data_IF_341912706184
#
_entry.id   IF_341912706184
#
_cell.length_a   1.000
_cell.length_b   1.000
_cell.length_c   1.000
_cell.angle_alpha   90.00
_cell.angle_beta   90.00
_cell.angle_gamma   90.00
#
_symmetry.space_group_name_H-M   'P 1'
#
loop_
_entity.id
_entity.type
_entity.pdbx_description
1 polymer ?
#
# COMPACT_ATOMS: atom_id res chain seq x y z
N UNK A 1 -3.80 -0.58 -7.89
CA UNK A 1 -5.55 -0.58 -7.79
C UNK A 1 -5.66 -1.47 -6.69
N UNK A 2 -6.70 -1.03 -5.63
CA UNK A 2 -6.97 -1.05 -4.61
C UNK A 2 -7.71 -2.38 -4.66
N UNK A 3 -7.84 -3.28 -3.26
CA UNK A 3 -8.88 -4.20 -3.55
C UNK A 3 -10.30 -3.98 -3.82
N UNK A 4 -11.34 -4.13 -4.02
CA UNK A 4 -12.54 -4.37 -4.40
C UNK A 4 -13.64 -5.01 -3.39
N UNK A 5 -12.78 -6.13 -3.67
CA UNK A 5 -13.77 -7.45 -3.14
C UNK A 5 -13.82 -7.42 -1.75
N UNK A 6 -13.08 -6.53 -0.89
CA UNK A 6 -13.22 -6.86 0.47
C UNK A 6 -13.20 -5.23 1.14
N UNK A 7 -14.33 -5.55 2.48
CA UNK A 7 -14.25 -4.55 3.11
C UNK A 7 -13.58 -3.97 3.88
N UNK A 8 -13.20 -2.97 3.86
CA UNK A 8 -12.10 -1.47 5.15
C UNK A 8 -12.86 -2.35 6.44
N UNK A 9 -11.80 -2.57 6.94
CA UNK A 9 -11.80 -2.52 8.59
C UNK A 9 -11.29 -1.31 9.32
N UNK A 10 -9.83 -0.95 8.39
CA UNK A 10 -9.68 0.23 9.04
C UNK A 10 -9.06 0.98 8.00
N UNK A 11 -9.66 2.65 8.35
CA UNK A 11 -9.39 3.63 7.25
C UNK A 11 -7.95 3.90 7.62
N UNK A 12 -7.46 4.62 6.19
CA UNK A 12 -6.08 5.26 6.52
C UNK A 12 -6.65 6.64 7.17
N UNK A 13 -5.49 6.47 8.29
CA UNK A 13 -5.36 8.01 9.21
C UNK A 13 -4.28 8.00 9.85
N UNK A 14 -3.57 9.04 9.29
CA UNK A 14 -2.19 9.01 9.52
C UNK A 14 -1.95 9.32 10.86
N UNK A 15 -0.82 9.67 11.59
CA UNK A 15 -0.76 9.86 13.19
C UNK A 15 -0.24 11.01 13.24
N UNK A 16 -0.69 11.55 14.09
CA UNK A 16 -0.31 13.23 14.54
C UNK A 16 1.22 13.33 14.37
N UNK A 17 2.01 12.55 15.03
CA UNK A 17 3.58 12.82 15.09
C UNK A 17 3.72 11.37 14.67
N UNK A 18 5.23 11.27 14.89
CA UNK A 18 6.34 10.03 14.49
C UNK A 18 5.47 8.82 15.48
N UNK A 19 5.30 9.06 16.65
CA UNK A 19 5.04 7.91 17.68
C UNK A 19 3.55 8.00 17.67
N UNK A 20 2.75 8.59 17.32
CA UNK A 20 1.27 8.89 17.55
C UNK A 20 0.50 7.40 17.10
N UNK A 21 -0.40 7.14 17.99
CA UNK A 21 -1.44 6.21 17.06
C UNK A 21 -1.79 6.72 15.72
N UNK A 22 -2.34 5.44 14.94
CA UNK A 22 -3.26 5.88 13.76
C UNK A 22 -3.12 5.17 12.82
N UNK A 23 -3.41 5.26 11.43
CA UNK A 23 -3.04 3.81 10.47
C UNK A 23 -2.51 4.55 9.19
N UNK A 24 -1.36 3.85 9.28
CA UNK A 24 -0.74 4.42 7.80
C UNK A 24 -0.89 4.06 6.60
N UNK A 25 -2.03 3.44 6.65
CA UNK A 25 -2.37 2.44 5.14
C UNK A 25 -3.93 1.85 5.24
N UNK A 26 -4.38 0.86 4.52
CA UNK A 26 -5.71 1.02 5.18
C UNK A 26 -5.72 -0.93 5.16
N UNK A 27 -6.47 -1.20 6.49
CA UNK A 27 -6.76 -2.58 6.30
C UNK A 27 -7.91 -3.19 5.73
N UNK A 28 -7.96 -4.26 5.49
CA UNK A 28 -9.07 -5.13 4.77
C UNK A 28 -9.75 -5.96 5.52
N UNK A 29 -11.04 -6.51 5.95
CA UNK A 29 -11.36 -7.87 6.20
C UNK A 29 -11.26 -8.86 4.98
N UNK A 30 -10.20 -9.37 5.24
CA UNK A 30 -9.94 -11.08 3.89
C UNK A 30 -10.17 -11.99 4.73
N UNK A 31 -11.04 -12.94 3.81
CA UNK A 31 -11.03 -14.32 4.35
C UNK A 31 -9.39 -14.79 4.83
N UNK A 32 -8.94 -16.06 5.53
CA UNK A 32 -7.89 -16.57 5.26
C UNK A 32 -7.65 -17.37 4.02
N UNK A 33 -6.60 -16.85 3.24
CA UNK A 33 -6.36 -18.12 2.37
C UNK A 33 -6.68 -16.89 0.79
N UNK A 34 -7.42 -16.08 0.74
CA UNK A 34 -7.69 -15.50 0.20
C UNK A 34 -6.85 -14.95 -0.83
N UNK A 35 -6.91 -14.99 -2.25
CA UNK A 35 -5.77 -14.49 -3.24
C UNK A 35 -5.67 -13.27 -3.22
N UNK A 36 -4.34 -12.70 -2.97
CA UNK A 36 -4.34 -10.82 -2.82
C UNK A 36 -3.28 -10.51 -4.19
N UNK A 37 -4.05 -9.58 -4.64
CA UNK A 37 -3.42 -9.27 -6.19
C UNK A 37 -2.36 -7.63 -6.09
N UNK A 38 -1.39 -7.51 -6.42
CA UNK A 38 -0.62 -6.56 -6.57
C UNK A 38 -1.30 -5.40 -7.01
N UNK A 39 -1.22 -4.37 -6.14
CA UNK A 39 -2.27 -3.02 -6.41
C UNK A 39 -1.04 -1.97 -7.42
N UNK A 40 -0.23 -1.98 -7.83
CA UNK A 40 0.42 -1.14 -8.55
C UNK A 40 1.16 -2.68 -9.88
N UNK A 41 1.73 -1.89 -10.25
CA UNK A 41 2.61 -2.49 -11.70
C UNK A 41 4.43 -2.26 -10.81
N UNK A 42 5.12 -2.73 -11.12
CA UNK A 42 6.13 -2.63 -11.08
C UNK A 42 7.36 -3.33 -10.64
N UNK A 43 8.44 -3.34 -10.02
CA UNK A 43 9.36 -4.71 -8.93
C UNK A 43 9.35 -4.82 -7.86
N UNK A 44 8.90 -5.90 -7.49
CA UNK A 44 9.27 -6.48 -6.51
C UNK A 44 10.22 -6.03 -5.91
N UNK A 45 10.36 -5.36 -4.87
CA UNK A 45 11.64 -4.77 -3.70
C UNK A 45 11.62 -5.56 -2.81
N UNK A 46 10.88 -6.20 -1.66
CA UNK A 46 10.99 -7.10 -0.83
C UNK A 46 9.55 -7.86 -0.86
N UNK A 47 9.91 -9.35 -0.25
CA UNK A 47 8.76 -10.39 -0.06
C UNK A 47 9.15 -11.24 1.18
N UNK A 48 8.87 -11.27 2.38
CA UNK A 48 9.14 -11.67 2.96
C UNK A 48 8.57 -11.53 4.65
N UNK A 49 9.00 -11.90 5.79
CA UNK A 49 8.68 -11.81 7.18
C UNK A 49 9.04 -10.62 7.55
N UNK A 50 8.63 -9.85 8.36
CA UNK A 50 8.75 -9.09 9.34
C UNK A 50 8.19 -8.61 10.55
N UNK A 51 8.82 -9.63 11.93
CA UNK A 51 7.79 -9.52 13.21
C UNK A 51 7.02 -11.08 13.16
N UNK A 52 6.80 -11.81 12.40
CA UNK A 52 6.39 -12.51 12.27
C UNK A 52 4.90 -11.96 11.21
N UNK A 53 4.67 -11.47 10.77
CA UNK A 53 3.68 -10.99 9.24
C UNK A 53 4.69 -11.02 8.46
N UNK A 54 3.76 -11.39 6.48
CA UNK A 54 4.75 -11.48 5.29
C UNK A 54 4.18 -10.32 4.87
N UNK A 55 5.14 -9.68 3.63
CA UNK A 55 4.84 -8.41 3.24
C UNK A 55 5.72 -8.53 1.73
N UNK A 56 4.78 -7.74 0.91
CA UNK A 56 5.34 -7.80 -0.85
C UNK A 56 5.25 -6.25 -0.41
N UNK A 57 6.43 -5.85 -1.38
CA UNK A 57 6.51 -4.29 -1.25
C UNK A 57 6.61 -4.53 -3.26
N UNK A 58 5.98 -3.62 -3.76
CA UNK A 58 6.06 -3.18 -5.36
C UNK A 58 6.52 -1.78 -5.49
N UNK A 59 7.44 -1.59 -5.98
CA UNK A 59 8.03 -0.23 -6.17
C UNK A 59 7.68 0.38 -7.86
N UNK A 60 6.34 0.86 -7.76
CA UNK A 60 5.96 1.78 -8.46
C UNK A 60 6.62 2.33 -8.99
N UNK A 61 6.08 3.46 -10.60
CA UNK A 61 6.55 4.38 -10.90
C UNK A 61 6.94 6.04 -10.20
N UNK A 62 8.18 6.75 -10.22
CA UNK A 62 7.81 7.80 -9.39
C UNK A 62 8.44 7.97 -7.61
N UNK A 63 9.03 6.46 -7.26
CA UNK A 63 9.61 6.36 -6.80
C UNK A 63 8.55 5.88 -5.46
N UNK A 64 7.62 5.38 -6.07
CA UNK A 64 6.11 5.15 -5.17
C UNK A 64 6.16 3.52 -4.44
N UNK A 65 6.03 3.21 -2.99
CA UNK A 65 6.07 1.73 -2.89
C UNK A 65 5.06 1.09 -2.31
N UNK A 66 4.34 0.57 -2.62
CA UNK A 66 3.40 -0.05 -2.80
C UNK A 66 3.60 -1.27 -1.29
N UNK A 67 2.87 -1.30 0.03
CA UNK A 67 3.13 -2.32 1.16
C UNK A 67 1.84 -3.14 0.95
N UNK A 68 2.02 -4.38 0.58
CA UNK A 68 0.61 -5.76 0.87
C UNK A 68 1.41 -6.23 2.05
N UNK A 69 0.76 -5.94 3.24
CA UNK A 69 0.68 -6.87 4.53
C UNK A 69 -0.22 -7.48 5.02
N UNK A 70 0.20 -8.34 5.94
CA UNK A 70 -0.89 -9.11 6.83
C UNK A 70 -1.10 -10.64 5.76
N UNK A 71 0.11 -10.73 5.19
CA UNK A 71 0.10 -12.14 4.25
C UNK A 71 0.34 -13.44 4.85
N UNK A 72 -0.20 -14.39 4.33
CA UNK A 72 -0.06 -15.53 4.95
C UNK A 72 1.05 -16.26 4.04
N UNK A 73 0.85 -16.12 2.58
CA UNK A 73 1.92 -16.65 2.00
C UNK A 73 2.36 -15.53 0.69
N UNK A 74 3.84 -15.56 -0.06
CA UNK A 74 4.05 -14.83 -1.23
C UNK A 74 4.39 -15.96 -1.82
N UNK A 75 3.69 -15.33 -2.91
CA UNK A 75 4.31 -16.14 -4.63
C UNK A 75 5.08 -15.61 -5.43
N UNK A 76 5.99 -14.44 -5.14
CA UNK A 76 6.73 -13.61 -5.66
C UNK A 76 7.89 -13.59 -4.28
N UNK A 77 8.83 -13.12 -5.43
CA UNK A 77 10.43 -12.74 -4.74
C UNK A 77 10.34 -11.07 -5.01
N UNK A 78 11.74 -10.81 -4.64
CA UNK A 78 12.28 -9.83 -4.51
C UNK A 78 13.24 -9.81 -5.84
N UNK A 79 12.59 -8.74 -6.81
CA UNK A 79 12.82 -8.86 -8.15
C UNK A 79 12.17 -8.91 -9.27
N UNK A 80 10.92 -9.65 -9.10
CA UNK A 80 10.17 -10.04 -9.68
C UNK A 80 9.44 -8.88 -9.89
N UNK A 81 9.24 -9.26 -11.52
CA UNK A 81 8.64 -7.80 -12.17
C UNK A 81 7.20 -8.01 -11.91
N UNK A 82 6.08 -7.29 -11.59
CA UNK A 82 4.67 -7.42 -11.66
C UNK A 82 3.11 -6.60 -11.88
N UNK A 83 2.84 -7.11 -12.81
CA UNK A 83 1.32 -5.78 -13.39
C UNK A 83 0.56 -5.87 -11.82
N UNK A 84 -0.07 -5.13 -11.95
CA UNK A 84 -1.24 -4.50 -11.18
C UNK A 84 -2.57 -5.29 -11.44
N UNK A 85 -2.96 -6.31 -10.38
CA UNK A 85 -3.98 -7.24 -10.70
C UNK A 85 -3.02 -8.64 -10.65
N UNK A 86 -1.97 -8.85 -10.76
CA UNK A 86 -1.13 -10.39 -10.47
C UNK A 86 -0.95 -10.62 -9.22
N UNK A 87 -1.25 -12.04 -9.09
CA UNK A 87 -1.76 -12.65 -8.07
C UNK A 87 -0.45 -12.64 -7.14
N UNK A 88 0.18 -12.18 -5.70
CA UNK A 88 1.06 -11.78 -5.26
C UNK A 88 1.54 -12.94 -3.98
N UNK A 89 -0.32 -13.48 -3.25
CA UNK A 89 0.18 -14.25 -2.24
C UNK A 89 -1.07 -14.49 -2.03
N UNK A 90 -1.38 -14.70 -0.79
CA UNK A 90 -2.77 -15.04 0.17
C UNK A 90 -2.75 -14.30 1.25
N UNK A 91 -4.08 -13.90 1.98
CA UNK A 91 -3.94 -13.22 2.98
C UNK A 91 -3.87 -14.23 3.93
N UNK A 92 -4.12 -13.48 5.69
CA UNK A 92 -3.72 -14.59 6.78
C UNK A 92 -5.20 -14.34 7.40
N UNK A 93 -6.19 -13.59 6.93
CA UNK A 93 -7.32 -13.37 7.87
C UNK A 93 -7.62 -11.58 7.75
N UNK A 94 -6.50 -11.29 6.99
CA UNK A 94 -6.92 -9.56 6.45
C UNK A 94 -5.88 -9.24 5.74
N UNK A 95 -5.92 -8.12 5.42
CA UNK A 95 -4.93 -7.45 4.65
C UNK A 95 -4.21 -6.05 4.67
N UNK A 96 -3.22 -5.80 4.83
CA UNK A 96 -2.61 -4.32 4.93
C UNK A 96 -2.20 -3.62 3.08
N UNK A 97 -2.45 -2.28 3.01
CA UNK A 97 -1.95 -1.69 2.34
C UNK A 97 -1.83 -0.50 2.55
N UNK A 98 -0.53 -0.17 2.35
CA UNK A 98 0.12 1.23 2.42
C UNK A 98 1.13 1.96 1.18
N UNK A 99 0.56 3.03 1.39
CA UNK A 99 1.89 3.59 -0.07
C UNK A 99 2.44 4.64 0.57
N UNK A 100 3.69 5.14 0.30
CA UNK A 100 4.39 6.03 0.47
C UNK A 100 5.52 6.43 -0.95
N UNK A 101 6.01 7.51 -0.60
CA UNK A 101 6.61 8.01 -1.66
C UNK A 101 7.79 9.01 -0.88
N UNK A 102 8.88 8.63 -1.07
CA UNK A 102 10.24 9.33 -0.21
C UNK A 102 10.25 9.18 1.24
N UNK A 103 9.96 8.41 1.50
CA UNK A 103 9.40 8.03 2.94
C UNK A 103 8.32 8.89 3.76
N UNK A 104 7.50 9.55 2.72
CA UNK A 104 6.03 10.23 3.52
C UNK A 104 4.86 9.16 3.17
N UNK A 105 4.18 8.39 3.94
CA UNK A 105 2.94 8.22 3.45
C UNK A 105 1.88 8.73 2.90
N UNK A 106 1.55 7.95 2.02
CA UNK A 106 -0.04 8.19 0.96
C UNK A 106 -1.08 8.00 1.29
N UNK A 107 -2.34 8.39 1.25
CA UNK A 107 -3.69 8.00 1.78
C UNK A 107 -3.89 7.39 0.10
N UNK A 108 -3.92 5.95 0.59
CA UNK A 108 -3.29 4.48 -1.02
C UNK A 108 -5.20 5.23 -1.77
N UNK A 109 -5.96 5.76 -1.43
CA UNK A 109 -7.60 6.10 -2.32
C UNK A 109 -6.83 6.97 -3.21
N UNK A 110 -6.32 8.01 -2.36
CA UNK A 110 -6.12 9.36 -3.73
C UNK A 110 -4.57 9.55 -4.35
N UNK A 111 -3.78 8.56 -3.18
CA UNK A 111 -2.22 8.90 -3.45
C UNK A 111 -1.46 10.39 -3.15
N UNK A 112 -2.56 11.21 -2.46
CA UNK A 112 -2.09 12.46 -1.71
C UNK A 112 -1.37 12.26 -0.64
N UNK A 113 -0.02 13.57 -0.56
CA UNK A 113 0.75 12.96 0.41
C UNK A 113 -0.07 13.68 1.67
N UNK A 114 0.20 12.97 2.87
CA UNK A 114 -0.26 13.25 4.22
C UNK A 114 0.28 15.02 4.30
N UNK A 115 -0.16 15.73 4.94
CA UNK A 115 -0.20 17.15 5.33
C UNK A 115 -0.43 17.36 6.79
N UNK A 116 0.06 18.25 7.47
CA UNK A 116 -0.50 18.37 8.46
C UNK A 116 -0.44 19.94 8.37
N UNK A 117 -0.14 20.68 7.33
CA UNK A 117 -0.85 21.93 7.34
C UNK A 117 -1.90 22.72 8.34
N UNK A 118 -1.93 23.31 9.11
CA UNK A 118 -3.31 23.20 9.99
C UNK A 118 -3.40 25.05 9.30
N UNK A 119 -2.72 25.18 8.02
CA UNK A 119 -3.67 26.37 7.41
C UNK A 119 -4.64 25.83 6.37
N UNK A 120 -4.51 24.68 6.30
CA UNK A 120 -5.57 24.42 5.44
C UNK A 120 -5.38 24.10 3.77
N UNK A 121 -4.20 24.97 3.83
CA UNK A 121 -3.68 24.63 2.33
C UNK A 121 -3.66 23.88 2.44
N UNK A 122 -3.74 23.02 0.44
CA UNK A 122 -3.45 21.68 -0.12
C UNK A 122 -2.26 21.80 -0.45
N UNK A 123 -1.65 20.50 -0.42
CA UNK A 123 -0.34 20.19 -1.33
C UNK A 123 -0.44 20.45 -2.45
N UNK A 124 0.74 20.59 -3.29
CA UNK A 124 0.30 20.85 -4.25
C UNK A 124 -0.16 19.47 -5.04
N UNK A 125 -0.66 19.48 -5.91
CA UNK A 125 -0.89 18.06 -6.32
C UNK A 125 -0.18 17.71 -7.11
N UNK A 126 0.51 16.66 -7.41
CA UNK A 126 1.67 16.66 -7.79
C UNK A 126 1.35 15.38 -8.08
N UNK A 127 1.10 15.61 -8.40
CA UNK A 127 1.09 14.60 -8.96
C UNK A 127 0.94 13.78 -9.37
N UNK A 128 0.79 14.11 -10.06
CA UNK A 128 0.46 13.12 -10.32
C UNK A 128 -0.11 12.16 -11.27
N UNK A 129 0.02 12.53 -11.16
CA UNK A 129 -0.20 11.44 -11.94
C UNK A 129 0.36 10.81 -12.02
N UNK A 130 0.41 11.26 -11.78
CA UNK A 130 0.08 10.67 -12.23
C UNK A 130 -0.47 10.03 -12.66
N UNK A 131 -0.59 10.04 -13.27
CA UNK A 131 -0.70 9.53 -13.76
C UNK A 131 -1.33 9.55 -14.35
N UNK A 132 -1.10 10.16 -14.56
CA UNK A 132 -1.27 9.72 -14.92
C UNK A 132 -1.47 8.92 -15.38
N UNK A 133 -1.18 8.42 -14.96
CA UNK A 133 -0.72 8.21 -14.95
C UNK A 133 -1.27 7.64 -15.06
N UNK A 134 -0.76 7.44 -14.97
CA UNK A 134 -1.58 6.64 -14.89
C UNK A 134 -1.12 6.29 -14.48
N UNK A 135 -1.30 6.23 -15.01
CA UNK A 135 -1.40 5.86 -14.98
C UNK A 135 -1.03 5.96 -15.22
#
# INVERSE_FOLDING_TARGET
MLPTQFAISDSFRPPSCKWCAGNRGIEYVAPPHAPVYSAASGEVTFAGSVAGSKYVVVRAANEVLVTHGRLESAAVKAGDRVSAGFRIGTSSGGLYIGVRRLGVYLNPTTCAPVTNNPSGQRPRAVLVPIHSHGP
#
